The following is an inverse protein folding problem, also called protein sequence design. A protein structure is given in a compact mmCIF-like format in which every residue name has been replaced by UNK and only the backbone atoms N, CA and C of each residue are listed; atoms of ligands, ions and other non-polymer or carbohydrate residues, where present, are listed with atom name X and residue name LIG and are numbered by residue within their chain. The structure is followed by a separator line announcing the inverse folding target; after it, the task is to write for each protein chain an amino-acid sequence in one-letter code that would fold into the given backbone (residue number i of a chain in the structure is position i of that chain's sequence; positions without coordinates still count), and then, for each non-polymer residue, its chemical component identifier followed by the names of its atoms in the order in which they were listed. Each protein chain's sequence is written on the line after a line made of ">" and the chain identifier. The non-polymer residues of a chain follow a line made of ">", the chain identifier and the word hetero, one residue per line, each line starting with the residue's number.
data_IF_956059681114
#
_entry.id   IF_956059681114
#
_cell.length_a   1.000
_cell.length_b   1.000
_cell.length_c   1.000
_cell.angle_alpha   90.00
_cell.angle_beta   90.00
_cell.angle_gamma   90.00
#
_symmetry.space_group_name_H-M   'P 1'
#
loop_
_entity.id
_entity.type
_entity.pdbx_description
1 polymer ?
#
# COMPACT_ATOMS: atom_id res chain seq x y z
N UNK A 1 38.88 14.26 32.41
CA UNK A 1 37.43 14.75 31.95
C UNK A 1 37.37 15.29 31.10
N UNK A 2 38.03 16.55 30.29
CA UNK A 2 37.83 17.37 29.53
C UNK A 2 37.74 16.52 28.07
N UNK A 3 38.68 15.51 27.81
CA UNK A 3 39.11 14.87 26.56
C UNK A 3 37.80 13.53 26.48
N UNK A 4 37.54 13.20 27.29
CA UNK A 4 36.32 12.04 26.89
C UNK A 4 35.02 12.74 26.74
N UNK A 5 34.72 14.04 27.54
CA UNK A 5 33.47 14.97 27.05
C UNK A 5 33.62 15.37 25.70
N UNK A 6 34.75 16.23 25.21
CA UNK A 6 35.05 16.40 23.94
C UNK A 6 35.01 15.43 22.87
N UNK A 7 35.42 14.04 23.34
CA UNK A 7 35.26 13.39 22.79
C UNK A 7 33.72 12.34 22.20
N UNK A 8 33.02 12.56 23.29
CA UNK A 8 31.61 12.22 22.98
C UNK A 8 30.86 13.07 22.27
N UNK A 9 31.15 14.66 22.49
CA UNK A 9 30.63 15.43 21.96
C UNK A 9 30.72 15.57 20.50
N UNK A 10 31.84 15.03 19.96
CA UNK A 10 31.68 14.65 18.38
C UNK A 10 31.57 13.77 17.34
N UNK A 11 31.64 12.87 18.52
CA UNK A 11 30.71 11.53 18.08
C UNK A 11 29.10 11.95 17.94
N UNK A 12 28.61 12.64 18.90
CA UNK A 12 27.14 12.60 18.45
C UNK A 12 27.23 13.72 17.89
N UNK A 13 27.92 14.79 17.49
CA UNK A 13 27.40 15.34 16.04
C UNK A 13 27.91 14.98 14.55
N UNK A 14 29.00 13.87 15.19
CA UNK A 14 28.82 13.40 13.61
C UNK A 14 27.90 12.00 13.30
N UNK A 15 26.93 11.32 14.31
CA UNK A 15 26.23 10.57 14.29
C UNK A 15 25.09 11.27 13.63
N UNK A 16 24.68 12.59 14.62
CA UNK A 16 23.75 13.41 14.08
C UNK A 16 23.73 14.36 12.48
N UNK A 17 24.92 14.29 12.21
CA UNK A 17 25.27 14.69 10.59
C UNK A 17 25.09 13.60 9.72
N UNK A 18 25.54 12.65 10.20
CA UNK A 18 25.33 10.99 9.57
C UNK A 18 23.68 10.49 9.03
N UNK A 19 22.61 11.34 10.37
CA UNK A 19 21.53 11.12 9.77
C UNK A 19 20.60 11.67 9.44
N UNK A 20 21.03 13.17 9.30
CA UNK A 20 20.36 14.64 8.48
C UNK A 20 21.00 13.80 7.11
N UNK A 21 22.61 14.05 7.11
CA UNK A 21 22.85 13.76 5.50
C UNK A 21 21.65 12.04 4.79
N UNK A 22 21.26 11.51 5.45
CA UNK A 22 20.83 9.89 5.18
C UNK A 22 19.19 10.43 4.97
N UNK A 23 18.72 11.33 5.83
CA UNK A 23 17.54 12.27 5.70
C UNK A 23 17.30 12.50 4.60
N UNK A 24 18.55 13.83 4.52
CA UNK A 24 18.22 14.20 3.17
C UNK A 24 18.30 13.47 1.37
N UNK A 25 19.16 12.78 1.53
CA UNK A 25 19.58 11.51 0.38
C UNK A 25 17.99 11.13 0.04
N UNK A 26 17.96 10.29 1.23
CA UNK A 26 16.30 9.76 1.42
C UNK A 26 14.90 10.62 0.81
N UNK A 27 15.16 11.87 1.55
CA UNK A 27 14.11 12.65 0.94
C UNK A 27 14.36 13.07 -0.86
N UNK A 28 15.43 13.26 -1.18
CA UNK A 28 15.82 13.17 -2.81
C UNK A 28 15.49 12.12 -3.90
N UNK A 29 15.65 11.04 -3.01
CA UNK A 29 15.20 10.06 -4.02
C UNK A 29 13.64 9.61 -3.84
N UNK A 30 12.77 9.87 -2.60
CA UNK A 30 11.40 10.58 -2.80
C UNK A 30 10.89 11.02 -3.69
N UNK A 31 11.60 12.87 -3.91
CA UNK A 31 10.88 13.28 -4.72
C UNK A 31 11.27 12.52 -5.97
N UNK A 32 12.45 11.83 -6.87
CA UNK A 32 12.89 11.27 -7.55
C UNK A 32 11.44 10.49 -8.32
N UNK A 33 11.31 9.24 -7.34
CA UNK A 33 10.56 8.61 -7.13
C UNK A 33 8.98 9.43 -7.79
N UNK A 34 8.35 10.11 -7.14
CA UNK A 34 6.87 11.28 -7.06
C UNK A 34 7.21 11.52 -7.94
N UNK A 35 8.38 12.67 -8.94
CA UNK A 35 8.48 13.13 -9.91
C UNK A 35 8.03 11.88 -10.87
N UNK A 36 8.20 10.65 -11.08
CA UNK A 36 8.32 9.26 -11.65
C UNK A 36 6.77 9.04 -12.04
N UNK A 37 5.91 8.79 -10.73
CA UNK A 37 4.79 8.40 -10.59
C UNK A 37 3.85 10.17 -11.32
N UNK A 38 4.35 10.93 -10.68
CA UNK A 38 3.36 12.30 -11.82
C UNK A 38 3.74 12.40 -13.09
N UNK A 39 4.89 11.88 -13.49
CA UNK A 39 5.01 11.63 -15.05
C UNK A 39 4.76 11.12 -15.88
N UNK A 40 3.87 9.77 -15.41
CA UNK A 40 3.11 8.88 -15.54
C UNK A 40 1.89 8.81 -15.68
N UNK A 41 1.63 9.45 -14.68
CA UNK A 41 0.16 9.81 -15.03
C UNK A 41 -0.77 10.43 -16.03
N UNK A 42 -1.66 9.84 -16.54
CA UNK A 42 -2.60 9.61 -17.63
C UNK A 42 -3.37 10.80 -17.07
N UNK A 43 -4.12 11.80 -18.15
CA UNK A 43 -5.46 13.10 -18.08
C UNK A 43 -6.23 11.86 -17.38
N UNK A 44 -6.75 11.67 -16.15
CA UNK A 44 -8.17 11.38 -15.57
C UNK A 44 -9.22 11.62 -16.47
N UNK A 45 -10.15 10.66 -16.81
CA UNK A 45 -11.49 10.91 -17.57
C UNK A 45 -12.74 11.55 -16.49
N UNK A 46 -12.92 13.26 -16.53
CA UNK A 46 -14.15 13.69 -16.00
C UNK A 46 -15.33 12.46 -15.69
N UNK A 47 -15.33 12.44 -14.46
CA UNK A 47 -16.44 12.15 -14.50
C UNK A 47 -17.13 11.61 -12.68
N UNK A 48 -18.65 11.41 -12.71
CA UNK A 48 -18.88 11.02 -11.80
C UNK A 48 -19.32 9.66 -11.84
N UNK A 49 -19.68 9.02 -10.44
CA UNK A 49 -19.85 7.64 -10.43
C UNK A 49 -21.66 7.75 -10.84
N UNK A 50 -22.37 6.95 -11.86
CA UNK A 50 -23.12 6.46 -11.87
C UNK A 50 -23.94 5.14 -11.30
N UNK A 51 -24.95 4.96 -10.38
CA UNK A 51 -25.84 4.29 -9.71
C UNK A 51 -25.86 3.12 -10.71
N UNK A 52 -26.08 3.42 -11.97
CA UNK A 52 -26.72 2.38 -12.86
C UNK A 52 -25.64 1.50 -13.16
N UNK A 53 -24.53 1.89 -13.02
CA UNK A 53 -22.67 1.04 -13.46
C UNK A 53 -23.37 -0.09 -12.65
N UNK A 54 -23.68 -0.23 -11.62
CA UNK A 54 -23.33 -1.43 -10.68
C UNK A 54 -24.41 -2.34 -11.29
N UNK A 55 -25.86 -1.64 -11.88
CA UNK A 55 -26.99 -2.42 -11.84
C UNK A 55 -26.36 -3.95 -12.29
N UNK A 56 -25.33 -4.64 -13.36
CA UNK A 56 -24.80 -5.40 -14.18
C UNK A 56 -23.95 -6.55 -13.12
N UNK A 57 -23.79 -5.62 -11.81
CA UNK A 57 -22.32 -6.59 -10.88
C UNK A 57 -23.09 -7.47 -10.16
N UNK A 58 -22.31 -8.60 -9.83
CA UNK A 58 -22.66 -9.37 -8.85
C UNK A 58 -23.18 -8.40 -7.54
N UNK A 59 -24.60 -9.31 -6.76
CA UNK A 59 -25.23 -9.05 -5.85
C UNK A 59 -23.89 -8.45 -4.37
N UNK A 60 -22.78 -9.49 -4.25
CA UNK A 60 -22.14 -8.65 -2.74
C UNK A 60 -21.57 -7.32 -3.93
N UNK A 61 -20.90 -7.10 -4.85
CA UNK A 61 -20.46 -5.89 -5.31
C UNK A 61 -21.11 -4.84 -5.47
N UNK A 62 -22.84 -5.17 -5.57
CA UNK A 62 -23.95 -4.26 -5.97
C UNK A 62 -23.90 -3.38 -4.24
N UNK A 63 -24.05 -4.30 -3.57
CA UNK A 63 -24.05 -4.15 -1.95
C UNK A 63 -23.32 -3.27 -1.49
N UNK A 64 -21.77 -3.50 -1.85
CA UNK A 64 -20.62 -2.84 -1.59
C UNK A 64 -20.60 -1.32 -2.01
N UNK A 65 -20.71 -1.86 -3.29
CA UNK A 65 -20.99 0.16 -3.83
C UNK A 65 -21.99 0.70 -3.79
N UNK A 66 -23.13 0.59 -3.45
CA UNK A 66 -24.48 0.97 -2.81
C UNK A 66 -23.84 1.85 -0.90
N UNK A 67 -23.17 0.48 -0.50
CA UNK A 67 -22.90 1.13 1.13
C UNK A 67 -21.91 2.30 0.94
N UNK A 68 -20.35 1.87 0.34
CA UNK A 68 -19.67 2.71 0.39
C UNK A 68 -19.56 4.26 -0.63
N UNK A 69 -20.06 4.11 -1.59
CA UNK A 69 -20.19 5.34 -2.66
C UNK A 69 -22.04 5.76 -2.44
N UNK A 70 -22.14 7.31 -3.11
CA UNK A 70 -23.33 7.97 -3.48
C UNK A 70 -23.38 8.46 -4.46
N UNK A 71 -24.23 8.15 -5.52
CA UNK A 71 -24.49 8.70 -6.61
C UNK A 71 -24.29 9.96 -7.20
N UNK A 72 -23.49 10.10 -8.14
CA UNK A 72 -22.46 11.85 -8.45
C UNK A 72 -21.43 11.75 -7.49
N UNK A 73 -21.08 10.73 -6.75
CA UNK A 73 -19.70 11.19 -6.63
C UNK A 73 -18.45 10.77 -7.23
N UNK A 74 -17.83 12.12 -6.79
CA UNK A 74 -16.52 12.43 -8.25
C UNK A 74 -15.76 11.30 -8.02
N UNK A 75 -14.77 10.60 -9.01
CA UNK A 75 -14.06 10.00 -9.07
C UNK A 75 -12.83 10.56 -8.53
N UNK A 76 -11.94 9.72 -7.67
CA UNK A 76 -10.65 9.65 -7.05
C UNK A 76 -9.56 9.77 -8.15
N UNK A 77 -9.35 10.47 -8.35
CA UNK A 77 -7.74 10.44 -9.41
C UNK A 77 -6.46 10.23 -8.50
N UNK A 78 -6.21 10.79 -7.61
CA UNK A 78 -5.21 10.77 -6.55
C UNK A 78 -5.70 10.12 -4.99
N UNK A 79 -5.08 9.49 -4.18
CA UNK A 79 -5.77 9.03 -2.78
C UNK A 79 -3.65 9.19 -2.27
N UNK A 80 -3.73 10.31 -1.30
CA UNK A 80 -2.75 10.49 -0.25
C UNK A 80 -3.06 9.91 1.11
N UNK A 81 -2.19 9.44 1.81
CA UNK A 81 -2.62 8.84 3.22
C UNK A 81 -1.74 8.60 3.98
N UNK A 82 -1.50 8.79 5.08
CA UNK A 82 -0.56 8.20 5.92
C UNK A 82 -1.22 6.83 6.83
N UNK A 83 -0.31 6.44 7.46
CA UNK A 83 -0.62 4.64 8.44
C UNK A 83 0.49 5.06 9.58
N UNK A 84 -0.07 4.66 10.72
CA UNK A 84 0.70 4.32 11.34
C UNK A 84 0.49 2.68 12.42
N UNK A 85 1.24 1.74 12.81
CA UNK A 85 1.08 0.66 13.20
C UNK A 85 2.28 -0.40 13.22
N UNK A 86 2.41 -1.27 13.24
CA UNK A 86 3.37 -2.76 13.60
C UNK A 86 3.62 -3.24 12.27
N UNK A 87 4.74 -3.68 11.83
CA UNK A 87 5.49 -4.95 10.66
C UNK A 87 6.35 -5.75 11.59
N UNK A 88 5.64 -7.01 11.14
CA UNK A 88 6.55 -7.95 11.67
C UNK A 88 8.08 -8.03 10.51
N UNK A 89 9.15 -7.88 11.34
CA UNK A 89 10.85 -7.75 10.26
C UNK A 89 11.49 -9.31 10.76
N UNK A 90 10.34 -10.18 10.81
CA UNK A 90 10.97 -11.55 11.28
C UNK A 90 10.16 -12.32 10.23
N UNK A 91 10.80 -13.48 9.23
CA UNK A 91 10.27 -14.45 8.42
C UNK A 91 9.70 -15.51 9.09
N UNK A 92 10.38 -16.08 10.47
CA UNK A 92 9.89 -17.36 11.07
C UNK A 92 9.76 -17.37 12.15
N UNK A 93 8.98 -16.05 12.88
CA UNK A 93 9.33 -15.37 14.13
C UNK A 93 8.43 -14.17 14.46
N UNK A 94 8.16 -13.86 15.60
CA UNK A 94 7.82 -12.28 15.95
C UNK A 94 8.85 -11.55 15.99
N UNK A 95 9.05 -10.38 15.36
CA UNK A 95 9.69 -9.28 15.42
C UNK A 95 9.27 -7.77 15.22
N UNK A 96 8.28 -7.58 15.37
CA UNK A 96 7.35 -6.26 15.41
C UNK A 96 7.56 -5.35 15.75
N UNK A 97 7.70 -4.44 14.89
CA UNK A 97 8.20 -3.10 14.98
C UNK A 97 7.45 -2.06 14.72
N UNK A 98 7.10 -0.67 15.53
CA UNK A 98 6.09 -0.05 14.60
C UNK A 98 6.77 0.90 13.69
N UNK A 99 6.01 1.49 12.85
CA UNK A 99 6.60 1.44 11.08
C UNK A 99 5.29 3.20 11.49
N UNK A 100 5.73 4.44 10.64
CA UNK A 100 4.72 5.21 10.15
C UNK A 100 5.13 5.37 8.55
N UNK A 101 4.37 5.52 7.68
CA UNK A 101 4.04 6.02 6.25
C UNK A 101 3.72 7.18 5.69
N UNK A 102 4.23 7.39 4.94
CA UNK A 102 2.81 8.70 4.04
C UNK A 102 3.09 7.56 2.48
N UNK A 103 1.71 7.40 1.57
CA UNK A 103 1.50 7.13 0.45
C UNK A 103 0.69 7.95 -0.07
N UNK A 104 1.60 8.21 -1.69
CA UNK A 104 0.06 8.57 -2.87
C UNK A 104 0.30 7.62 -3.47
N UNK A 105 -1.40 7.66 -4.06
CA UNK A 105 -1.82 6.42 -5.35
C UNK A 105 -2.53 7.24 -6.11
N UNK A 106 -1.97 7.05 -7.54
CA UNK A 106 -3.10 7.23 -8.59
C UNK A 106 -3.63 6.10 -9.42
N UNK A 107 -4.80 6.33 -9.57
CA UNK A 107 -6.12 5.38 -10.22
C UNK A 107 -6.16 5.23 -11.38
N UNK A 108 -5.97 6.29 -12.83
CA UNK A 108 -6.32 6.15 -14.16
C UNK A 108 -5.34 5.72 -14.67
N UNK A 109 -3.97 5.88 -14.14
CA UNK A 109 -2.96 4.66 -14.73
C UNK A 109 -2.27 3.86 -13.51
N UNK A 110 -2.82 3.07 -13.10
CA UNK A 110 -2.22 2.24 -11.91
C UNK A 110 -0.94 2.64 -11.38
N UNK A 111 -0.69 3.27 -9.99
CA UNK A 111 0.58 3.40 -9.54
C UNK A 111 0.22 3.92 -8.43
N UNK A 112 1.45 3.65 -7.23
CA UNK A 112 1.56 4.44 -5.89
C UNK A 112 3.13 4.69 -5.69
N UNK A 113 3.39 4.97 -4.64
CA UNK A 113 4.37 5.64 -4.26
C UNK A 113 4.50 5.18 -2.25
N UNK A 114 4.70 4.52 -1.65
CA UNK A 114 4.72 4.34 -0.11
C UNK A 114 6.44 4.24 0.20
N UNK A 115 6.08 5.82 1.35
CA UNK A 115 7.42 5.65 1.61
C UNK A 115 7.35 5.60 3.28
N UNK A 116 7.65 4.28 4.09
CA UNK A 116 8.04 3.83 5.20
C UNK A 116 8.97 3.87 5.96
N UNK A 117 8.76 4.46 7.36
CA UNK A 117 9.55 4.20 8.59
C UNK A 117 9.40 3.18 9.43
N UNK A 118 10.46 2.72 9.45
CA UNK A 118 10.34 1.27 10.85
C UNK A 118 11.38 1.82 12.14
N UNK A 119 10.83 1.89 13.19
CA UNK A 119 11.52 2.02 14.28
C UNK A 119 12.75 0.92 14.65
N UNK A 120 13.96 0.50 14.55
CA UNK A 120 14.39 -0.62 15.01
C UNK A 120 14.63 -1.08 16.05
N UNK A 121 15.16 0.24 17.10
CA UNK A 121 15.51 -0.09 18.49
C UNK A 121 14.68 0.91 19.04
N UNK A 122 13.93 0.63 20.06
CA UNK A 122 13.20 1.08 21.29
C UNK A 122 14.11 2.69 21.43
N UNK A 123 13.56 3.27 22.12
CA UNK A 123 14.22 4.65 22.22
C UNK A 123 15.43 5.17 21.54
N UNK A 124 15.57 4.92 20.30
CA UNK A 124 16.35 4.89 19.45
C UNK A 124 16.36 5.68 17.98
N UNK A 125 14.84 6.14 17.88
CA UNK A 125 14.46 5.75 16.22
C UNK A 125 14.68 6.73 15.58
N UNK A 126 15.60 8.06 16.47
CA UNK A 126 16.13 8.65 15.12
C UNK A 126 17.66 8.12 14.87
N UNK A 127 18.58 7.15 15.14
CA UNK A 127 19.48 6.90 15.13
C UNK A 127 19.25 5.46 15.22
N UNK A 128 18.38 4.89 14.71
CA UNK A 128 18.00 3.46 14.20
C UNK A 128 16.53 3.19 13.39
N UNK A 129 16.71 4.27 12.10
CA UNK A 129 15.55 3.93 11.66
C UNK A 129 15.76 3.37 10.34
N UNK A 130 14.74 2.39 9.75
CA UNK A 130 14.77 1.38 8.43
C UNK A 130 13.94 2.71 7.63
N UNK A 131 14.32 3.01 6.49
CA UNK A 131 13.37 3.86 5.56
C UNK A 131 12.93 2.40 4.47
N UNK A 132 12.02 2.57 3.78
CA UNK A 132 11.49 1.83 2.43
C UNK A 132 10.79 2.43 1.73
N UNK A 133 11.20 2.12 0.55
CA UNK A 133 10.53 2.85 -0.61
C UNK A 133 9.62 1.55 -1.28
N UNK A 134 8.40 1.45 -1.02
CA UNK A 134 7.69 0.62 -2.33
C UNK A 134 6.61 0.91 -3.10
N UNK A 135 6.59 0.88 -4.52
CA UNK A 135 6.02 1.21 -5.50
C UNK A 135 5.87 0.63 -6.40
N UNK A 136 4.88 0.70 -7.21
CA UNK A 136 4.27 0.47 -8.80
C UNK A 136 4.35 1.36 -9.27
N UNK A 137 5.20 2.08 -10.91
CA UNK A 137 5.35 2.83 -11.63
C UNK A 137 5.28 2.47 -13.37
N UNK A 138 4.48 3.20 -14.10
CA UNK A 138 4.24 2.53 -15.47
C UNK A 138 4.96 1.13 -15.51
N UNK A 139 4.20 -0.16 -15.17
CA UNK A 139 4.53 -1.17 -15.04
C UNK A 139 5.93 -1.68 -14.21
N UNK A 140 6.57 -0.38 -13.72
CA UNK A 140 7.86 -1.03 -13.01
C UNK A 140 7.52 -1.55 -11.28
N UNK A 141 8.01 -2.66 -10.91
CA UNK A 141 7.40 -2.53 -9.23
C UNK A 141 9.10 -2.30 -8.72
N UNK A 142 9.31 -1.40 -7.55
CA UNK A 142 10.27 -1.15 -6.29
C UNK A 142 10.02 -1.37 -5.32
N UNK A 143 11.11 -2.44 -4.90
CA UNK A 143 11.30 -1.94 -3.03
C UNK A 143 12.49 -2.13 -2.62
N UNK A 144 12.79 -0.97 -1.96
CA UNK A 144 14.22 -0.21 -1.94
C UNK A 144 14.13 -0.25 -0.02
N UNK A 145 14.88 -0.94 0.42
CA UNK A 145 14.91 -0.45 1.68
C UNK A 145 16.29 -0.25 2.40
N UNK A 146 16.88 0.49 3.26
CA UNK A 146 17.92 1.39 3.62
C UNK A 146 17.91 1.83 5.16
N UNK A 147 18.75 1.50 6.07
CA UNK A 147 18.92 1.99 7.10
C UNK A 147 19.82 3.56 7.24
N UNK A 148 19.36 3.98 8.11
CA UNK A 148 19.59 5.79 7.96
C UNK A 148 18.98 6.33 6.66
N UNK A 149 18.68 5.73 5.80
CA UNK A 149 18.18 6.25 4.76
C UNK A 149 19.78 6.53 3.64
N UNK A 150 20.67 5.49 4.13
CA UNK A 150 22.17 5.63 3.38
C UNK A 150 22.20 4.37 3.22
N UNK A 151 22.31 3.00 3.68
CA UNK A 151 23.00 1.74 3.84
C UNK A 151 21.69 0.91 3.13
N UNK A 152 21.93 0.73 2.29
CA UNK A 152 21.15 -0.10 1.39
C UNK A 152 21.18 -1.24 1.70
N UNK A 153 19.69 -1.85 2.64
CA UNK A 153 19.80 -3.17 3.10
C UNK A 153 18.95 -4.35 2.10
N UNK A 154 18.31 -3.73 1.44
CA UNK A 154 17.56 -4.66 -0.42
C UNK A 154 16.92 -3.00 -1.14
N UNK A 155 17.21 -3.71 -2.48
CA UNK A 155 16.86 -2.86 -3.56
C UNK A 155 16.65 -4.17 -5.10
N UNK A 156 15.21 -4.22 -5.04
CA UNK A 156 14.31 -5.13 -6.29
C UNK A 156 13.80 -4.01 -6.73
N UNK A 157 14.13 -4.06 -7.91
CA UNK A 157 13.36 -3.06 -8.80
C UNK A 157 13.31 -3.90 -10.58
N UNK A 158 12.45 -3.74 -11.71
CA UNK A 158 11.73 -4.37 -12.26
C UNK A 158 10.45 -4.58 -12.84
N UNK A 159 10.30 -5.30 -13.74
CA UNK A 159 8.80 -5.88 -14.66
C UNK A 159 8.94 -7.28 -13.48
N UNK A 160 7.82 -8.02 -14.32
CA UNK A 160 7.70 -9.39 -14.11
C UNK A 160 7.02 -10.07 -12.63
N UNK A 161 7.63 -10.53 -11.61
CA UNK A 161 6.96 -10.53 -10.31
C UNK A 161 7.27 -9.64 -9.47
N UNK A 162 8.76 -8.38 -9.36
CA UNK A 162 8.03 -7.74 -8.49
C UNK A 162 6.79 -6.55 -9.01
N UNK A 163 6.74 -6.01 -9.99
CA UNK A 163 5.94 -5.05 -10.59
C UNK A 163 4.33 -5.80 -10.34
N UNK A 164 4.28 -7.37 -10.61
CA UNK A 164 3.34 -8.29 -10.27
C UNK A 164 2.81 -7.88 -9.03
N UNK A 165 3.35 -8.39 -8.17
CA UNK A 165 3.60 -8.39 -6.63
C UNK A 165 2.97 -7.12 -6.32
N UNK A 166 3.74 -5.39 -6.83
CA UNK A 166 3.62 -4.62 -6.52
C UNK A 166 1.93 -3.93 -6.57
N UNK A 167 1.61 -4.20 -8.14
CA UNK A 167 0.24 -4.09 -8.45
C UNK A 167 -0.89 -4.87 -8.10
N UNK A 168 -0.09 -5.81 -7.15
CA UNK A 168 -1.02 -6.86 -6.45
C UNK A 168 -1.73 -6.19 -5.31
N UNK A 169 -0.67 -5.28 -4.50
CA UNK A 169 -0.66 -4.84 -3.95
C UNK A 169 -1.86 -3.26 -3.61
N UNK A 170 -1.06 -2.62 -4.78
CA UNK A 170 -2.13 -1.47 -5.38
C UNK A 170 -3.65 -1.68 -5.65
N UNK A 171 -3.94 -3.51 -5.78
CA UNK A 171 -5.36 -3.60 -6.37
C UNK A 171 -6.14 -4.05 -4.90
N UNK A 172 -5.00 -4.19 -4.28
CA UNK A 172 -5.89 -4.55 -2.46
C UNK A 172 -6.23 -3.65 -1.56
N UNK A 173 -5.69 -2.27 -1.83
CA UNK A 173 -5.22 -1.43 -1.45
C UNK A 173 -6.57 -0.57 -1.76
N UNK A 174 -7.57 -0.45 -3.17
CA UNK A 174 -8.45 0.49 -3.87
C UNK A 174 -9.37 0.32 -2.90
N UNK A 175 -9.80 -0.57 -1.79
CA UNK A 175 -10.85 -0.12 -0.48
C UNK A 175 -10.35 0.67 -0.28
N UNK A 176 -9.24 1.91 0.08
CA UNK A 176 -9.09 2.97 0.75
C UNK A 176 -9.44 3.93 -0.14
N UNK A 177 -9.24 3.66 -1.83
CA UNK A 177 -9.94 4.90 -2.41
C UNK A 177 -10.94 3.96 -3.62
N UNK A 178 -12.18 3.91 -3.14
CA UNK A 178 -13.32 2.99 -3.68
C UNK A 178 -13.52 3.01 -5.03
N UNK A 179 -13.56 4.22 -5.41
CA UNK A 179 -14.35 4.53 -7.27
C UNK A 179 -12.83 3.81 -7.77
N UNK A 180 -11.86 3.46 -7.87
CA UNK A 180 -11.01 2.61 -8.69
C UNK A 180 -11.56 1.47 -8.78
N UNK A 181 -12.45 1.08 -8.23
CA UNK A 181 -13.11 -0.91 -7.88
C UNK A 181 -13.85 -0.55 -9.06
N UNK A 182 -14.51 0.72 -9.62
CA UNK A 182 -15.61 0.49 -10.24
C UNK A 182 -15.40 0.08 -11.48
N UNK A 183 -16.00 -0.89 -12.31
CA UNK A 183 -16.12 -0.97 -14.04
C UNK A 183 -15.25 -0.18 -14.76
N UNK A 184 -16.15 1.49 -15.23
CA UNK A 184 -15.63 2.51 -15.59
C UNK A 184 -13.95 2.84 -15.57
N UNK A 185 -13.76 2.62 -14.47
CA UNK A 185 -11.96 2.34 -13.72
C UNK A 185 -11.07 1.15 -14.48
N UNK A 186 -11.62 0.16 -15.08
CA UNK A 186 -10.98 -1.13 -15.99
C UNK A 186 -11.63 -1.99 -14.49
N UNK A 187 -12.13 -2.26 -13.76
CA UNK A 187 -12.03 -3.35 -12.60
C UNK A 187 -13.63 -4.09 -13.48
N UNK A 188 -12.94 -5.60 -13.91
CA UNK A 188 -13.75 -6.49 -14.41
C UNK A 188 -14.34 -7.61 -13.15
N UNK A 189 -15.83 -7.18 -12.16
CA UNK A 189 -16.40 -8.25 -11.60
C UNK A 189 -16.65 -9.55 -12.18
N UNK A 190 -16.61 -10.73 -11.65
CA UNK A 190 -17.32 -11.90 -11.39
C UNK A 190 -17.70 -12.57 -10.20
N UNK A 191 -19.08 -12.86 -10.23
CA UNK A 191 -19.14 -13.72 -9.03
C UNK A 191 -18.74 -15.02 -8.72
N UNK A 192 -18.47 -15.13 -7.24
CA UNK A 192 -18.14 -16.59 -7.11
C UNK A 192 -19.19 -17.67 -5.77
N UNK A 193 -19.86 -16.74 -4.92
CA UNK A 193 -20.77 -16.84 -4.11
C UNK A 193 -21.86 -15.57 -4.06
N UNK A 194 -22.83 -16.02 -3.00
CA UNK A 194 -23.24 -14.76 -2.14
C UNK A 194 -22.83 -13.59 -1.72
N UNK A 195 -21.30 -13.73 -1.23
CA UNK A 195 -20.42 -13.07 -0.15
C UNK A 195 -19.19 -12.44 -0.70
N UNK A 196 -18.59 -13.64 -1.90
CA UNK A 196 -17.53 -13.37 -2.91
C UNK A 196 -17.68 -12.82 -4.31
N UNK A 197 -16.62 -12.47 -4.66
CA UNK A 197 -16.66 -11.90 -6.37
C UNK A 197 -15.19 -11.94 -6.77
N UNK A 198 -14.69 -12.17 -7.94
CA UNK A 198 -13.51 -12.11 -8.19
C UNK A 198 -13.28 -10.78 -9.24
N UNK A 199 -12.40 -9.75 -8.58
CA UNK A 199 -12.02 -8.90 -9.32
C UNK A 199 -10.96 -8.65 -10.38
N UNK A 200 -11.23 -8.54 -11.30
CA UNK A 200 -9.54 -8.29 -12.29
C UNK A 200 -9.66 -6.55 -12.63
N UNK A 201 -8.17 -6.65 -12.90
CA UNK A 201 -7.33 -5.46 -13.39
C UNK A 201 -5.95 -5.69 -14.32
N UNK A 202 -6.06 -4.76 -15.53
CA UNK A 202 -5.41 -5.14 -16.06
C UNK A 202 -4.48 -3.88 -16.24
N UNK A 203 -2.73 -3.67 -16.13
CA UNK A 203 -2.04 -2.75 -16.29
C UNK A 203 -0.89 -3.68 -17.09
N UNK A 204 -1.05 -3.05 -18.91
CA UNK A 204 -0.16 -3.14 -19.96
C UNK A 204 0.03 -4.79 -20.07
N UNK A 205 0.80 -5.49 -19.84
CA UNK A 205 1.04 -6.90 -19.62
C UNK A 205 0.47 -7.96 -18.79
N UNK A 206 0.38 -7.26 -17.33
CA UNK A 206 -0.08 -7.98 -16.42
C UNK A 206 -1.55 -7.87 -15.54
N UNK A 207 -2.17 -8.63 -15.79
CA UNK A 207 -3.54 -8.87 -15.49
C UNK A 207 -3.54 -10.06 -13.96
N UNK A 208 -4.14 -9.02 -13.26
CA UNK A 208 -4.18 -9.67 -12.03
C UNK A 208 -5.52 -10.34 -11.92
N UNK A 209 -6.26 -11.47 -10.91
CA UNK A 209 -7.35 -11.13 -10.47
C UNK A 209 -7.26 -11.95 -8.89
N UNK A 210 -8.25 -11.15 -8.12
CA UNK A 210 -8.00 -11.12 -6.72
C UNK A 210 -9.53 -11.15 -6.46
N UNK A 211 -9.90 -12.33 -5.14
CA UNK A 211 -11.02 -12.77 -4.50
C UNK A 211 -11.60 -12.06 -3.45
N UNK A 212 -12.16 -11.27 -3.40
CA UNK A 212 -12.61 -9.94 -2.53
C UNK A 212 -14.01 -10.82 -1.75
N UNK A 213 -14.33 -10.43 -0.75
CA UNK A 213 -15.29 -11.15 0.32
C UNK A 213 -15.53 -9.88 0.89
N UNK A 214 -17.44 -10.12 1.05
CA UNK A 214 -18.02 -8.95 1.78
C UNK A 214 -18.67 -9.49 2.97
N UNK A 215 -18.90 -8.76 3.89
CA UNK A 215 -20.15 -8.87 4.59
C UNK A 215 -21.69 -9.12 4.37
N UNK A 216 -22.32 -9.29 5.30
CA UNK A 216 -23.69 -8.77 5.27
C UNK A 216 -24.34 -7.45 4.99
N UNK A 217 -23.01 -6.79 5.87
CA UNK A 217 -23.56 -5.31 5.30
C UNK A 217 -23.20 -4.39 3.98
N UNK A 218 -22.48 -5.60 3.42
CA UNK A 218 -21.78 -5.44 2.02
C UNK A 218 -20.27 -4.80 2.08
N UNK A 219 -19.59 -4.09 3.61
CA UNK A 219 -18.24 -4.31 3.34
C UNK A 219 -16.96 -4.74 2.90
N UNK A 220 -16.23 -4.56 2.23
CA UNK A 220 -15.35 -5.49 1.83
C UNK A 220 -14.42 -6.16 3.57
N UNK A 221 -14.12 -7.78 3.59
CA UNK A 221 -13.39 -7.84 4.70
C UNK A 221 -12.44 -8.33 4.57
N UNK A 222 -11.91 -8.59 2.98
CA UNK A 222 -10.78 -9.11 3.02
C UNK A 222 -10.45 -9.15 1.14
N UNK A 223 -9.09 -9.68 0.94
CA UNK A 223 -8.95 -9.37 -0.61
C UNK A 223 -7.72 -10.32 -0.57
N UNK A 224 -7.76 -11.47 -1.57
CA UNK A 224 -6.98 -12.40 -1.24
C UNK A 224 -6.18 -12.81 -2.78
N UNK A 225 -5.47 -13.03 -3.15
CA UNK A 225 -4.57 -13.79 -4.00
C UNK A 225 -3.94 -15.02 -3.27
N UNK A 226 -4.14 -16.26 -4.83
CA UNK A 226 -3.56 -17.51 -4.56
C UNK A 226 -2.01 -17.26 -4.65
N UNK A 227 -1.53 -16.84 -5.12
CA UNK A 227 -0.05 -16.77 -5.21
C UNK A 227 0.45 -15.55 -5.45
N UNK A 228 1.36 -14.92 -4.33
CA UNK A 228 2.25 -13.62 -4.73
C UNK A 228 3.66 -13.83 -4.16
N UNK A 229 4.91 -13.49 -5.10
CA UNK A 229 5.98 -13.51 -4.36
C UNK A 229 6.32 -13.46 -3.38
N UNK A 230 6.32 -14.32 -1.92
CA UNK A 230 7.58 -13.42 -0.64
C UNK A 230 8.83 -14.35 -0.88
N UNK A 231 9.27 -12.85 -0.32
CA UNK A 231 10.66 -13.31 0.04
C UNK A 231 11.12 -14.47 0.94
N UNK A 232 11.75 -15.58 1.06
CA UNK A 232 12.11 -16.56 2.35
C UNK A 232 13.32 -16.77 2.03
N UNK A 233 14.46 -15.44 2.72
CA UNK A 233 16.41 -15.39 2.75
C UNK A 233 16.13 -15.65 1.05
N UNK A 234 16.56 -16.09 0.61
CA UNK A 234 17.57 -15.96 -1.00
C UNK A 234 16.54 -16.11 -1.77
N UNK A 235 15.38 -17.19 -1.76
CA UNK A 235 14.47 -17.67 -2.56
C UNK A 235 13.39 -17.03 -2.93
N UNK A 236 12.95 -17.01 -3.90
CA UNK A 236 11.21 -16.31 -3.94
C UNK A 236 9.98 -17.76 -3.85
N UNK A 237 9.55 -17.67 -3.14
CA UNK A 237 8.22 -18.41 -2.86
C UNK A 237 7.02 -17.93 -3.41
N UNK A 238 6.17 -18.76 -4.58
CA UNK A 238 4.81 -18.09 -4.80
C UNK A 238 3.74 -18.47 -3.17
N UNK A 239 3.13 -17.59 -2.52
CA UNK A 239 2.22 -18.18 -1.26
C UNK A 239 0.92 -17.54 -1.34
N UNK A 240 -0.33 -18.09 -0.72
CA UNK A 240 -1.20 -17.30 -0.81
C UNK A 240 -1.24 -16.21 0.16
N UNK A 241 -1.62 -14.80 -0.21
CA UNK A 241 -1.78 -13.73 0.22
C UNK A 241 -2.89 -13.09 0.49
N UNK A 242 -2.97 -12.67 1.85
CA UNK A 242 -4.65 -12.20 2.12
C UNK A 242 -4.27 -10.75 3.17
N UNK A 243 -5.43 -9.94 2.51
CA UNK A 243 -5.59 -8.47 2.80
C UNK A 243 -6.62 -8.24 3.59
N UNK A 244 -6.92 -7.88 4.99
CA UNK A 244 -8.19 -7.63 5.40
C UNK A 244 -8.58 -5.94 6.34
N UNK A 245 -9.09 -5.61 5.78
CA UNK A 245 -9.72 -4.42 6.20
C UNK A 245 -10.82 -4.22 7.33
N UNK A 246 -10.86 -3.24 8.14
CA UNK A 246 -11.98 -3.24 8.87
C UNK A 246 -12.20 -1.50 9.43
N UNK A 247 -12.99 -1.44 10.77
CA UNK A 247 -13.23 -0.21 10.67
C UNK A 247 -14.04 0.92 9.88
N UNK A 248 -14.68 0.35 9.11
CA UNK A 248 -15.09 1.25 8.43
C UNK A 248 -15.55 2.66 8.81
N UNK A 249 -15.10 3.84 8.38
CA UNK A 249 -15.52 5.16 9.11
C UNK A 249 -16.15 6.16 7.71
N UNK A 250 -16.76 7.45 7.80
CA UNK A 250 -17.29 8.30 6.43
C UNK A 250 -16.20 9.28 6.22
N UNK A 251 -15.71 9.17 4.86
CA UNK A 251 -14.73 10.48 4.70
C UNK A 251 -15.17 10.71 3.30
N UNK A 252 -15.24 11.97 3.14
CA UNK A 252 -15.41 13.18 1.37
C UNK A 252 -16.77 12.11 1.18
N UNK A 253 -17.67 11.80 1.99
CA UNK A 253 -18.88 11.22 1.51
C UNK A 253 -19.25 10.08 1.13
N UNK A 254 -17.67 8.86 1.53
CA UNK A 254 -18.02 7.42 1.28
C UNK A 254 -17.59 6.87 2.30
N UNK A 255 -17.88 5.69 2.88
CA UNK A 255 -17.84 4.54 3.45
C UNK A 255 -16.16 4.08 2.67
N UNK A 256 -14.91 4.09 3.98
CA UNK A 256 -13.82 3.75 4.30
C UNK A 256 -13.38 3.14 5.20
N UNK A 257 -12.22 2.11 5.09
CA UNK A 257 -11.57 0.97 5.94
C UNK A 257 -10.47 2.23 6.78
N UNK A 258 -10.41 2.36 7.81
CA UNK A 258 -9.28 2.83 8.60
C UNK A 258 -8.39 1.72 9.25
N UNK A 259 -8.78 0.47 8.99
CA UNK A 259 -7.58 -0.62 9.51
C UNK A 259 -7.16 -1.45 8.34
N UNK A 260 -5.80 -1.73 8.21
CA UNK A 260 -5.65 -2.63 7.12
C UNK A 260 -4.73 -3.68 7.85
N UNK A 261 -4.90 -4.81 7.29
CA UNK A 261 -3.52 -5.84 7.40
C UNK A 261 -3.34 -6.45 6.64
N UNK A 262 -2.42 -7.19 6.24
CA UNK A 262 -1.50 -8.13 5.75
C UNK A 262 -0.63 -8.61 5.69
N UNK A 263 -0.97 -10.59 5.77
CA UNK A 263 -1.26 -11.81 6.11
C UNK A 263 -0.25 -12.52 4.79
N UNK A 264 0.27 -13.73 5.06
CA UNK A 264 0.83 -15.10 4.35
C UNK A 264 -0.10 -16.27 4.68
N UNK A 265 -0.46 -16.54 3.75
CA UNK A 265 -1.32 -17.88 4.24
C UNK A 265 -0.20 -19.31 4.24
N UNK A 266 0.32 -19.27 5.39
CA UNK A 266 1.42 -20.48 5.18
C UNK A 266 0.10 -21.91 5.40
N UNK A 267 1.12 -22.88 5.88
CA UNK A 267 0.32 -24.44 6.11
C UNK A 267 0.37 -24.33 7.97
N UNK A 268 0.82 -23.23 8.63
CA UNK A 268 0.96 -23.60 9.63
C UNK A 268 -0.37 -22.22 10.43
N UNK A 269 -1.16 -21.80 8.90
CA UNK A 269 -2.01 -20.62 9.14
C UNK A 269 -2.20 -19.50 8.76
N UNK A 270 -2.78 -18.51 8.56
CA UNK A 270 -2.54 -17.17 8.84
C UNK A 270 -1.56 -16.31 9.64
N UNK A 271 -0.44 -15.93 8.91
CA UNK A 271 1.14 -14.93 9.80
C UNK A 271 0.86 -13.70 9.54
N UNK A 272 0.68 -12.88 9.54
CA UNK A 272 0.35 -11.63 9.68
C UNK A 272 1.26 -10.48 9.69
N UNK A 273 1.97 -9.98 9.02
CA UNK A 273 3.12 -9.38 8.94
C UNK A 273 2.92 -7.47 9.06
N UNK A 274 1.92 -7.61 8.90
CA UNK A 274 1.81 -6.06 8.87
C UNK A 274 0.22 -5.66 9.30
N UNK A 275 0.39 -4.41 9.80
CA UNK A 275 -1.08 -3.98 10.74
C UNK A 275 -0.83 -2.35 10.46
N UNK A 276 -1.55 -2.05 9.94
CA UNK A 276 -1.48 -0.74 10.04
C UNK A 276 -2.73 0.11 10.14
N UNK A 277 -3.15 1.42 10.52
CA UNK A 277 -4.17 2.24 11.60
C UNK A 277 -4.00 3.55 10.41
N UNK A 278 -5.12 3.78 9.50
CA UNK A 278 -5.08 5.47 8.71
C UNK A 278 -5.16 6.30 9.64
N UNK A 279 -4.21 7.07 9.48
CA UNK A 279 -3.86 8.77 10.65
C UNK A 279 -4.74 9.53 9.73
N UNK A 280 -4.15 9.79 8.60
CA UNK A 280 -4.51 10.70 7.36
C UNK A 280 -5.30 10.36 6.08
N UNK A 281 -6.10 10.83 5.30
CA UNK A 281 -6.53 10.55 4.37
C UNK A 281 -6.81 11.75 3.56
N UNK A 282 -6.23 11.76 1.95
CA UNK A 282 -6.71 13.21 1.33
C UNK A 282 -6.73 12.49 -0.07
N UNK A 283 -7.93 12.64 -0.42
CA UNK A 283 -8.52 12.88 -2.03
C UNK A 283 -8.39 13.91 -2.93
N UNK A 284 -7.65 13.72 -4.76
CA UNK A 284 -7.86 14.69 -5.33
C UNK A 284 -8.67 14.44 -5.98
N UNK A 285 -9.67 15.03 -6.18
CA UNK A 285 -11.21 14.66 -7.40
C UNK A 285 -10.90 15.65 -8.83
N UNK A 286 -11.10 14.80 -9.84
CA UNK A 286 -11.55 15.28 -11.26
C UNK A 286 -12.46 16.24 -11.00
N UNK A 287 -12.22 17.58 -11.31
CA UNK A 287 -13.29 18.74 -11.31
C UNK A 287 -13.69 18.85 -12.90
#
# INVERSE_FOLDING_TARGET
>A
MGWTTLGIGLLVAAAAGLAAFGRSRWAGATQEQLALLEAARLPALAGLYDAREIDVLPGPVQRYFRAVLKDGQPFITVATFELSGTINMSATGESWKPFTSWQRAVVHHPGFLWNGRVAMLPGLAALSTATVHDSYIAGTGTLHAALLGLFTVADVQGGGEIARGELMRYFAEMAWYPTALLPSQGVRWEAVDDSSANATLVDGPISLTLLFQFDPAGFITSVHADARGSGVGKDMVMLPWDCSVSNYQLRYGMMVPTRGEAAWLRLEGRKSYFVGDLTSLVYEFQT
#
